data_IF_423984080120
#
_entry.id   IF_423984080120
#
_cell.length_a   1.000
_cell.length_b   1.000
_cell.length_c   1.000
_cell.angle_alpha   90.00
_cell.angle_beta   90.00
_cell.angle_gamma   90.00
#
_symmetry.space_group_name_H-M   'P 1'
#
loop_
_entity.id
_entity.type
_entity.pdbx_description
1 polymer ?
#
# COMPACT_ATOMS: atom_id res chain seq x y z
N UNK A 1 -16.19 -9.60 3.73
CA UNK A 1 -14.63 -10.42 3.72
C UNK A 1 -13.99 -8.90 4.15
N UNK A 2 -13.26 -9.08 5.25
CA UNK A 2 -12.31 -8.54 6.23
C UNK A 2 -10.65 -8.35 5.11
N UNK A 3 -10.37 -7.19 5.65
CA UNK A 3 -8.99 -7.33 5.11
C UNK A 3 -7.48 -8.41 5.13
N UNK A 4 -7.96 -9.08 6.45
CA UNK A 4 -7.41 -10.47 6.45
C UNK A 4 -7.62 -11.83 5.30
N UNK A 5 -8.66 -12.03 5.67
CA UNK A 5 -9.60 -12.65 4.62
C UNK A 5 -9.38 -12.43 3.40
N UNK A 6 -9.19 -11.38 3.10
CA UNK A 6 -8.97 -11.23 1.49
C UNK A 6 -7.44 -11.25 1.14
N UNK A 7 -6.62 -10.64 1.75
CA UNK A 7 -5.01 -11.06 2.19
C UNK A 7 -4.83 -12.73 1.71
N UNK A 8 -5.37 -13.15 2.43
CA UNK A 8 -5.49 -14.56 2.30
C UNK A 8 -6.08 -15.07 1.01
N UNK A 9 -7.16 -14.94 0.51
CA UNK A 9 -7.51 -15.48 -0.50
C UNK A 9 -6.78 -14.72 -1.29
N UNK A 10 -6.45 -13.91 -1.92
CA UNK A 10 -5.26 -13.29 -2.85
C UNK A 10 -4.04 -14.28 -3.03
N UNK A 11 -3.67 -14.32 -1.64
CA UNK A 11 -2.54 -15.17 -1.64
C UNK A 11 -2.32 -17.10 -2.30
N UNK A 12 -4.19 -17.70 -1.62
CA UNK A 12 -4.14 -18.89 -1.90
C UNK A 12 -4.59 -18.79 -3.54
N UNK A 13 -5.02 -17.78 -4.43
CA UNK A 13 -5.33 -17.43 -5.76
C UNK A 13 -3.88 -17.52 -6.38
N UNK A 14 -3.21 -16.99 -5.66
CA UNK A 14 -1.50 -16.49 -6.59
C UNK A 14 -0.61 -18.15 -6.44
N UNK A 15 -0.93 -19.13 -5.19
CA UNK A 15 -0.21 -19.77 -5.44
C UNK A 15 1.15 -20.17 -5.38
N UNK A 16 2.08 -18.58 -4.82
CA UNK A 16 2.59 -18.59 -4.39
C UNK A 16 2.65 -17.13 -3.59
N UNK A 17 4.34 -17.21 -2.77
CA UNK A 17 4.77 -15.70 -1.85
C UNK A 17 5.88 -15.39 -2.49
N UNK A 18 6.03 -16.12 -3.51
CA UNK A 18 7.76 -15.04 -3.91
C UNK A 18 7.30 -14.32 -5.35
N UNK A 19 6.50 -14.03 -5.64
CA UNK A 19 6.35 -13.30 -7.00
C UNK A 19 5.71 -12.13 -6.56
N UNK A 20 5.71 -10.95 -6.79
CA UNK A 20 4.88 -9.62 -6.93
C UNK A 20 3.92 -9.71 -7.95
N UNK A 21 2.78 -9.20 -7.43
CA UNK A 21 1.37 -9.11 -7.86
C UNK A 21 1.04 -7.83 -8.06
N UNK A 22 0.22 -7.54 -9.17
CA UNK A 22 -0.62 -6.13 -8.89
C UNK A 22 -2.32 -7.13 -8.44
N UNK A 23 -2.77 -6.04 -7.69
CA UNK A 23 -4.04 -6.63 -7.19
C UNK A 23 -5.32 -5.47 -7.52
N UNK A 24 -6.40 -6.14 -7.93
CA UNK A 24 -7.23 -5.18 -7.93
C UNK A 24 -8.98 -5.16 -7.74
N UNK A 25 -9.64 -4.47 -7.00
CA UNK A 25 -11.33 -4.83 -6.94
C UNK A 25 -12.29 -4.03 -6.93
N UNK A 26 -12.85 -3.94 -7.93
CA UNK A 26 -13.99 -2.99 -8.55
C UNK A 26 -15.04 -3.95 -7.49
N UNK A 27 -15.51 -3.11 -6.15
CA UNK A 27 -16.55 -3.53 -5.68
C UNK A 27 -17.45 -2.61 -4.82
N UNK A 28 -18.63 -3.34 -4.04
CA UNK A 28 -19.13 -2.73 -2.29
C UNK A 28 -18.59 -2.92 -1.38
N UNK A 29 -17.88 -1.88 -0.51
CA UNK A 29 -17.44 -2.10 1.24
C UNK A 29 -18.18 -1.48 1.75
N UNK A 30 -18.57 -2.56 2.92
CA UNK A 30 -19.88 -1.97 3.92
C UNK A 30 -18.79 -1.38 4.62
N UNK A 31 -17.48 -1.07 5.01
CA UNK A 31 -16.32 -0.39 5.62
C UNK A 31 -15.68 -0.25 5.09
N UNK A 32 -14.84 0.86 4.98
CA UNK A 32 -13.62 1.78 4.34
C UNK A 32 -13.12 2.61 4.94
N UNK A 33 -11.64 2.47 5.60
CA UNK A 33 -10.70 2.88 6.30
C UNK A 33 -9.49 3.43 5.69
N UNK A 34 -8.96 4.50 5.30
CA UNK A 34 -7.85 4.73 4.49
C UNK A 34 -7.43 6.43 5.27
N UNK A 35 -6.32 6.38 4.68
CA UNK A 35 -5.42 7.47 5.41
C UNK A 35 -4.74 8.48 3.82
N UNK A 36 -4.65 9.67 4.56
CA UNK A 36 -3.63 10.49 3.64
C UNK A 36 -2.68 10.95 4.29
N UNK A 37 -1.15 11.06 3.84
CA UNK A 37 -0.30 12.25 4.22
C UNK A 37 -0.14 13.43 4.27
N UNK A 38 0.18 14.55 5.09
CA UNK A 38 -0.20 15.79 4.47
C UNK A 38 0.79 15.48 3.60
N UNK A 39 1.32 17.10 2.98
CA UNK A 39 2.26 17.74 2.20
C UNK A 39 3.35 17.68 3.53
N UNK A 40 4.95 17.76 2.98
CA UNK A 40 5.94 18.27 3.73
C UNK A 40 6.74 19.06 3.81
N UNK A 41 7.28 19.59 4.39
CA UNK A 41 8.52 20.95 3.66
C UNK A 41 9.86 20.65 4.40
N UNK A 42 10.65 21.08 3.25
CA UNK A 42 12.07 21.13 4.46
C UNK A 42 12.18 21.96 5.70
N UNK A 43 12.91 21.03 6.59
CA UNK A 43 13.87 19.69 6.47
C UNK A 43 12.73 18.49 6.49
N UNK A 44 12.90 17.72 5.83
CA UNK A 44 11.93 16.79 5.62
C UNK A 44 11.90 15.88 6.62
N UNK A 45 10.63 15.32 7.55
CA UNK A 45 10.52 14.47 8.91
C UNK A 45 10.92 13.11 8.12
N UNK A 46 11.03 12.51 9.21
CA UNK A 46 11.32 11.07 8.55
C UNK A 46 9.69 10.23 8.28
N UNK A 47 9.74 8.88 7.86
CA UNK A 47 8.58 8.56 7.43
C UNK A 47 7.30 8.08 8.55
N UNK A 48 7.83 7.89 9.62
CA UNK A 48 7.14 7.46 10.24
C UNK A 48 6.48 8.86 11.44
N UNK A 49 7.42 10.24 11.15
CA UNK A 49 6.87 11.17 11.86
C UNK A 49 6.08 11.89 10.76
N UNK A 50 5.96 11.36 9.54
CA UNK A 50 5.02 11.90 8.64
C UNK A 50 3.60 11.08 8.79
N UNK A 51 4.07 9.56 8.56
CA UNK A 51 2.79 8.60 8.99
C UNK A 51 1.94 8.99 10.36
N UNK A 52 2.75 10.16 11.21
CA UNK A 52 1.74 10.19 12.93
C UNK A 52 1.17 11.74 12.46
N UNK A 53 1.24 12.50 11.18
CA UNK A 53 0.29 13.40 11.16
C UNK A 53 -0.46 13.00 9.63
N UNK A 54 -0.39 12.19 9.88
CA UNK A 54 -1.86 11.45 8.93
C UNK A 54 -3.16 11.60 8.76
N UNK A 55 -3.83 12.58 8.02
CA UNK A 55 -5.61 12.37 7.86
C UNK A 55 -6.29 10.46 7.77
N UNK A 56 -7.30 10.49 8.43
CA UNK A 56 -7.86 9.29 8.33
C UNK A 56 -9.42 9.43 7.64
N UNK A 57 -9.75 8.54 7.22
CA UNK A 57 -11.19 8.43 6.63
C UNK A 57 -11.80 7.28 6.72
N UNK A 58 -13.06 7.85 6.69
CA UNK A 58 -13.92 6.47 7.13
C UNK A 58 -15.09 6.73 6.35
N UNK A 59 -15.62 5.33 6.07
CA UNK A 59 -16.76 5.29 5.05
C UNK A 59 -17.43 4.40 4.89
N UNK A 60 -19.28 4.41 4.98
CA UNK A 60 -19.65 3.15 5.12
C UNK A 60 -20.58 2.75 3.90
N UNK A 61 -20.76 1.52 3.43
CA UNK A 61 -21.46 0.99 2.34
C UNK A 61 -20.65 2.19 1.00
N UNK A 62 -19.93 1.93 0.77
CA UNK A 62 -18.90 2.50 -0.67
C UNK A 62 -19.01 1.50 -1.72
N UNK A 63 -19.04 2.37 -2.46
CA UNK A 63 -18.39 1.35 -3.88
C UNK A 63 -17.65 2.48 -4.48
N UNK A 64 -16.31 1.66 -4.90
CA UNK A 64 -15.38 1.89 -6.07
C UNK A 64 -14.47 1.10 -5.91
N UNK A 65 -13.00 1.24 -6.56
CA UNK A 65 -11.97 0.19 -7.01
C UNK A 65 -10.81 0.42 -5.99
N UNK A 66 -10.29 -0.60 -4.99
CA UNK A 66 -9.23 -1.17 -4.94
C UNK A 66 -8.11 -1.26 -5.48
N UNK A 67 -6.91 -1.24 -5.26
CA UNK A 67 -5.51 -1.29 -6.09
C UNK A 67 -4.25 -1.31 -5.41
N UNK A 68 -3.44 -2.13 -5.25
CA UNK A 68 -2.09 -2.29 -4.87
C UNK A 68 -1.84 -3.37 -5.53
N UNK A 69 -0.16 -3.51 -4.85
CA UNK A 69 0.25 -4.82 -4.47
C UNK A 69 0.91 -5.89 -4.00
N UNK A 70 1.10 -7.05 -4.18
CA UNK A 70 1.70 -7.89 -3.24
C UNK A 70 3.22 -7.71 -3.77
N UNK A 71 3.85 -7.48 -2.69
CA UNK A 71 5.26 -7.76 -2.48
C UNK A 71 6.18 -9.35 -1.95
N UNK A 72 6.67 -9.84 -2.14
CA UNK A 72 7.42 -10.51 -1.23
C UNK A 72 8.00 -10.06 -0.18
N UNK A 73 8.35 -10.73 0.97
CA UNK A 73 9.19 -10.41 2.08
C UNK A 73 10.82 -9.79 1.84
N UNK A 74 11.36 -10.94 0.50
CA UNK A 74 12.48 -11.46 0.01
C UNK A 74 13.40 -9.43 -0.10
N UNK A 75 11.88 -8.88 -0.85
CA UNK A 75 12.31 -7.13 -1.60
C UNK A 75 12.31 -6.22 -0.23
N UNK A 76 11.81 -7.02 1.05
CA UNK A 76 11.71 -5.38 2.14
C UNK A 76 12.85 -4.51 2.05
N UNK A 77 12.07 -3.14 1.82
CA UNK A 77 12.85 -2.09 1.83
C UNK A 77 12.96 -1.23 0.38
N UNK A 78 13.45 -2.12 -0.51
CA UNK A 78 13.21 -1.63 -1.93
C UNK A 78 11.52 -1.48 -1.94
N UNK A 79 10.79 -1.99 -1.20
CA UNK A 79 9.15 -1.86 -1.55
C UNK A 79 8.47 -2.21 -0.07
N UNK A 80 7.12 -1.86 0.03
CA UNK A 80 6.87 -2.52 1.35
C UNK A 80 6.37 -3.92 0.85
N UNK A 81 6.65 -4.71 2.58
CA UNK A 81 6.59 -5.88 2.27
C UNK A 81 5.23 -6.47 2.25
N UNK A 82 5.11 -7.83 1.60
CA UNK A 82 3.07 -8.37 1.81
C UNK A 82 1.95 -7.27 1.11
N UNK A 83 1.09 -6.70 1.40
CA UNK A 83 -0.34 -5.63 1.00
C UNK A 83 -0.10 -4.45 1.35
N UNK A 84 0.52 -3.94 -0.15
CA UNK A 84 0.08 -2.13 -0.20
C UNK A 84 -0.90 -1.90 -1.16
N UNK A 85 -1.74 -1.95 -0.46
CA UNK A 85 -3.28 -1.26 -0.77
C UNK A 85 -3.62 0.20 -0.80
N UNK A 86 -4.43 0.77 -2.04
CA UNK A 86 -5.09 2.21 -1.54
C UNK A 86 -6.43 1.77 -2.21
N UNK A 87 -7.09 2.99 -2.59
CA UNK A 87 -8.92 3.15 -2.43
C UNK A 87 -8.85 4.39 -2.78
N UNK A 88 -9.99 4.07 -4.21
CA UNK A 88 -10.84 5.66 -4.90
C UNK A 88 -12.16 5.32 -4.75
N UNK A 89 -12.93 6.03 -4.37
CA UNK A 89 -14.61 5.41 -4.16
C UNK A 89 -15.13 6.01 -5.55
N UNK A 90 -16.06 5.59 -5.98
CA UNK A 90 -16.69 5.41 -7.47
C UNK A 90 -17.18 7.27 -7.83
N UNK A 91 -17.41 7.82 -6.84
CA UNK A 91 -17.87 9.61 -7.50
C UNK A 91 -16.28 10.22 -7.38
N UNK A 92 -14.87 9.84 -6.86
CA UNK A 92 -14.08 9.99 -6.81
C UNK A 92 -13.65 11.57 -5.82
N UNK A 93 -14.01 11.26 -4.54
CA UNK A 93 -14.04 12.45 -3.43
C UNK A 93 -13.35 11.68 -2.47
N UNK A 94 -13.59 10.08 -2.21
CA UNK A 94 -12.19 9.43 -1.09
C UNK A 94 -11.93 8.70 -1.71
N UNK A 95 -10.64 8.73 -1.24
CA UNK A 95 -9.47 7.75 -1.24
C UNK A 95 -8.37 7.44 -0.56
N UNK A 96 -7.45 6.57 -0.80
CA UNK A 96 -6.09 7.09 0.37
C UNK A 96 -5.50 5.44 0.68
N UNK A 97 -4.57 5.23 1.12
CA UNK A 97 -4.08 4.20 1.76
C UNK A 97 -4.92 3.69 2.63
N UNK A 98 -4.72 2.30 2.24
CA UNK A 98 -5.72 1.23 3.00
C UNK A 98 -5.53 1.31 4.38
N UNK A 99 -6.12 1.00 5.57
CA UNK A 99 -5.96 0.67 6.51
C UNK A 99 -6.40 -0.59 7.08
N UNK A 100 -7.97 -0.26 6.51
CA UNK A 100 -9.07 -1.79 6.85
C UNK A 100 -9.80 -1.35 5.58
N UNK A 101 -10.80 -2.73 5.40
CA UNK A 101 -12.17 -2.75 5.15
C UNK A 101 -12.79 -3.98 5.18
N UNK A 102 -13.77 -3.99 4.97
CA UNK A 102 -15.12 -5.11 4.76
C UNK A 102 -15.63 -4.85 3.18
N UNK A 103 -15.19 -6.36 2.30
CA UNK A 103 -15.73 -6.37 1.29
C UNK A 103 -17.08 -7.24 1.28
N UNK A 104 -18.28 -6.40 0.55
CA UNK A 104 -19.52 -6.92 0.64
C UNK A 104 -19.51 -7.93 -0.70
N UNK A 105 -19.06 -7.51 -2.00
CA UNK A 105 -19.41 -7.60 -3.34
C UNK A 105 -18.07 -7.40 -4.16
N UNK A 106 -17.58 -7.46 -5.00
CA UNK A 106 -16.57 -7.31 -6.25
C UNK A 106 -16.08 -8.22 -6.96
N UNK A 107 -15.31 -7.61 -8.20
CA UNK A 107 -14.73 -8.67 -9.07
C UNK A 107 -12.81 -8.33 -8.61
N UNK A 108 -12.46 -9.69 -8.89
CA UNK A 108 -11.23 -9.59 -7.77
C UNK A 108 -10.13 -9.63 -9.66
N UNK A 109 -9.35 -8.89 -9.95
CA UNK A 109 -8.34 -9.28 -10.90
C UNK A 109 -6.84 -9.16 -10.47
N UNK A 110 -5.97 -10.28 -11.20
CA UNK A 110 -4.92 -10.50 -10.24
C UNK A 110 -3.66 -10.48 -11.54
N UNK A 111 -2.82 -9.83 -10.99
CA UNK A 111 -1.52 -9.97 -12.25
C UNK A 111 -0.25 -10.65 -11.53
N UNK A 112 0.79 -11.60 -11.67
CA UNK A 112 1.75 -11.76 -11.49
C UNK A 112 2.76 -11.67 -12.05
N UNK A 113 3.71 -10.42 -11.62
CA UNK A 113 4.78 -9.90 -12.31
C UNK A 113 5.91 -11.50 -12.27
N UNK A 114 6.29 -11.16 -13.84
CA UNK A 114 7.76 -11.82 -14.47
C UNK A 114 8.86 -10.99 -14.10
N UNK A 115 9.04 -9.52 -13.55
CA UNK A 115 10.09 -9.14 -13.98
C UNK A 115 9.74 -7.77 -12.93
N UNK A 116 10.78 -7.45 -11.69
CA UNK A 116 10.83 -6.10 -11.12
C UNK A 116 12.14 -5.27 -11.78
N UNK A 117 11.29 -4.03 -11.98
CA UNK A 117 12.17 -2.99 -12.35
C UNK A 117 12.33 -1.77 -11.72
N UNK A 118 13.59 -1.57 -10.94
CA UNK A 118 14.05 -0.86 -10.67
C UNK A 118 14.59 0.71 -10.87
N UNK A 119 14.06 1.55 -11.32
CA UNK A 119 14.85 3.00 -11.68
C UNK A 119 15.65 3.36 -10.65
N UNK A 120 16.56 4.29 -10.47
CA UNK A 120 17.03 4.85 -9.71
C UNK A 120 17.47 6.22 -9.89
N UNK A 121 16.93 7.16 -9.06
CA UNK A 121 16.94 8.70 -9.15
C UNK A 121 18.81 9.05 -9.44
N UNK A 122 19.03 8.64 -10.21
CA UNK A 122 20.72 8.83 -10.27
C UNK A 122 20.83 10.08 -10.68
N UNK A 123 20.08 11.29 -10.63
CA UNK A 123 20.75 12.58 -10.92
C UNK A 123 20.44 13.45 -9.84
N UNK A 124 20.11 12.60 -8.67
CA UNK A 124 19.40 13.72 -7.73
C UNK A 124 20.25 13.86 -6.43
N UNK A 125 20.98 14.51 -5.65
CA UNK A 125 21.64 15.21 -5.62
C UNK A 125 21.60 14.60 -4.13
N UNK A 126 20.22 14.97 -3.43
CA UNK A 126 19.87 14.81 -1.57
C UNK A 126 20.09 13.43 -1.69
N UNK A 127 19.43 11.96 -2.92
CA UNK A 127 19.77 10.91 -2.34
C UNK A 127 20.79 10.35 -2.92
N UNK A 128 21.45 11.03 -3.83
CA UNK A 128 22.99 10.34 -3.66
C UNK A 128 23.92 10.92 -2.57
N UNK A 129 23.68 11.76 -1.84
CA UNK A 129 24.25 12.24 -0.43
C UNK A 129 23.78 11.64 0.58
N UNK A 130 22.53 10.64 0.60
CA UNK A 130 21.89 10.53 1.60
C UNK A 130 22.36 9.31 2.47
N UNK A 131 22.80 8.94 3.62
CA UNK A 131 23.20 7.93 4.64
C UNK A 131 22.01 7.10 4.68
N UNK A 132 21.47 6.33 4.34
CA UNK A 132 20.65 5.58 4.93
C UNK A 132 20.48 4.28 6.28
N UNK A 133 20.29 4.22 6.97
CA UNK A 133 20.82 3.37 8.19
C UNK A 133 19.52 2.28 7.58
N UNK A 134 19.72 1.23 6.72
CA UNK A 134 19.28 0.01 6.50
C UNK A 134 18.60 -0.50 7.30
N UNK A 135 19.35 -1.05 8.80
CA UNK A 135 18.59 -1.46 9.81
C UNK A 135 17.23 -0.89 10.08
N UNK A 136 17.00 0.25 10.24
CA UNK A 136 15.89 0.52 11.07
C UNK A 136 15.21 1.32 9.83
N UNK A 137 15.11 0.93 8.38
CA UNK A 137 14.39 1.31 7.43
C UNK A 137 13.22 0.19 6.85
N UNK A 138 13.69 -1.10 7.40
CA UNK A 138 12.24 -1.98 7.10
C UNK A 138 11.59 -1.92 8.31
N UNK A 139 12.01 -1.57 9.92
CA UNK A 139 11.06 -1.26 10.43
C UNK A 139 9.91 -0.64 10.17
N UNK A 140 11.01 0.43 10.26
CA UNK A 140 9.99 2.66 9.78
C UNK A 140 8.93 2.24 8.75
N UNK A 141 9.16 1.28 7.44
CA UNK A 141 8.18 1.12 5.83
C UNK A 141 7.25 0.43 7.40
N UNK A 142 7.66 -0.67 8.30
CA UNK A 142 6.66 -1.59 8.84
C UNK A 142 5.31 -1.15 9.60
N UNK A 143 6.02 0.26 10.59
CA UNK A 143 5.28 0.88 11.23
C UNK A 143 4.49 2.21 10.27
N UNK A 144 5.15 2.55 9.12
CA UNK A 144 4.43 3.15 8.77
C UNK A 144 3.27 2.69 7.68
N UNK A 145 2.96 1.44 7.54
CA UNK A 145 2.52 1.30 6.78
C UNK A 145 0.85 0.39 7.24
N UNK A 146 0.87 0.30 8.75
CA UNK A 146 -0.02 -0.03 9.32
C UNK A 146 -0.55 1.16 10.67
#
# INVERSE_FOLDING_TARGET
LDLSGFQKTVLERLQTANLFAAVRVEGRFTQMHTRAVLPQQPPYPTLTETASGQKEFNAENIKGTLIGYYSPDLYAGAVSPGFHLHFLDADHHMGGHILGFELDSGELFLQKFSDFQLHLPTTNDAFLKQKFDTATLVADIRKAEN
#
